data_IF_404601407134
#
_entry.id   IF_404601407134
#
_cell.length_a   1.000
_cell.length_b   1.000
_cell.length_c   1.000
_cell.angle_alpha   90.00
_cell.angle_beta   90.00
_cell.angle_gamma   90.00
#
_symmetry.space_group_name_H-M   'P 1'
#
loop_
_entity.id
_entity.type
_entity.pdbx_description
1 polymer ?
#
# COMPACT_ATOMS: atom_id res chain seq x y z
N UNK A 1 -5.78 -4.95 -26.69
CA UNK A 1 -6.34 -4.38 -25.35
C UNK A 1 -5.47 -4.90 -24.36
N UNK A 2 -5.65 -3.82 -23.26
CA UNK A 2 -5.01 -3.81 -21.98
C UNK A 2 -6.17 -4.89 -21.07
N UNK A 3 -5.22 -5.83 -20.48
CA UNK A 3 -6.13 -6.42 -19.37
C UNK A 3 -7.02 -5.84 -18.43
N UNK A 4 -8.03 -6.33 -17.35
CA UNK A 4 -8.60 -5.42 -16.93
C UNK A 4 -7.65 -5.41 -15.76
N UNK A 5 -6.83 -6.24 -15.57
CA UNK A 5 -6.10 -5.68 -14.39
C UNK A 5 -5.05 -4.82 -14.72
N UNK A 6 -4.85 -4.84 -15.90
CA UNK A 6 -3.93 -3.45 -16.70
C UNK A 6 -4.52 -2.05 -16.21
N UNK A 7 -5.70 -2.51 -16.30
CA UNK A 7 -6.48 -1.06 -16.15
C UNK A 7 -7.11 -0.55 -14.77
N UNK A 8 -7.19 -1.62 -14.36
CA UNK A 8 -6.92 -0.82 -12.55
C UNK A 8 -5.51 -1.09 -11.78
N UNK A 9 -4.85 -1.59 -12.30
CA UNK A 9 -3.03 -1.26 -11.95
C UNK A 9 -2.91 0.05 -12.60
N UNK A 10 -2.74 0.43 -13.51
CA UNK A 10 -3.06 1.57 -13.85
C UNK A 10 -3.14 2.65 -12.54
N UNK A 11 -4.34 3.02 -12.49
CA UNK A 11 -5.38 3.85 -11.41
C UNK A 11 -4.94 3.52 -10.17
N UNK A 12 -4.14 2.45 -9.64
CA UNK A 12 -4.01 2.19 -8.24
C UNK A 12 -1.92 2.37 -8.04
N UNK A 13 -1.24 2.30 -9.18
CA UNK A 13 -0.13 2.27 -9.75
C UNK A 13 0.56 4.05 -8.84
N UNK A 14 -0.40 4.83 -9.43
CA UNK A 14 0.43 6.36 -8.57
C UNK A 14 -0.24 6.30 -7.23
N UNK A 15 -1.20 5.67 -6.77
CA UNK A 15 -1.23 6.07 -5.52
C UNK A 15 -0.03 5.32 -4.50
N UNK A 16 -0.08 4.04 -5.27
CA UNK A 16 1.39 3.16 -4.58
C UNK A 16 3.07 3.57 -4.24
N UNK A 17 2.96 4.80 -5.94
CA UNK A 17 4.37 5.28 -6.14
C UNK A 17 4.36 6.63 -5.46
N UNK A 18 2.85 7.43 -5.01
CA UNK A 18 3.17 8.34 -3.72
C UNK A 18 3.11 7.98 -2.66
N UNK A 19 2.56 6.60 -2.02
CA UNK A 19 2.79 6.35 -1.09
C UNK A 19 4.38 5.85 -0.89
N UNK A 20 5.22 5.19 -2.24
CA UNK A 20 6.53 4.91 -2.07
C UNK A 20 7.32 5.46 -1.56
N UNK A 21 6.97 6.98 -2.12
CA UNK A 21 7.72 8.38 -2.04
C UNK A 21 7.50 9.14 -0.32
N UNK A 22 6.19 8.91 -0.16
CA UNK A 22 6.02 10.00 1.22
C UNK A 22 6.59 9.00 2.63
N UNK A 23 6.95 7.75 2.12
CA UNK A 23 7.28 6.74 2.90
C UNK A 23 8.64 6.96 2.97
N UNK A 24 9.59 7.02 1.76
CA UNK A 24 10.93 7.58 1.63
C UNK A 24 10.76 8.91 2.51
N UNK A 25 10.51 9.92 2.61
CA UNK A 25 10.48 11.24 2.58
C UNK A 25 10.45 11.04 4.50
N UNK A 26 9.24 10.58 4.77
CA UNK A 26 9.25 9.96 6.30
C UNK A 26 10.51 9.61 7.01
N UNK A 27 11.13 8.69 6.47
CA UNK A 27 12.14 8.16 6.57
C UNK A 27 13.34 8.90 6.47
N UNK A 28 13.52 9.39 5.71
CA UNK A 28 14.48 10.26 5.56
C UNK A 28 14.90 11.66 6.38
N UNK A 29 13.77 12.35 6.98
CA UNK A 29 13.52 12.90 7.99
C UNK A 29 14.32 12.36 9.29
N UNK A 30 14.97 11.44 9.91
CA UNK A 30 15.73 10.62 11.19
C UNK A 30 16.49 11.47 10.53
N UNK A 31 17.26 11.74 9.25
CA UNK A 31 18.78 12.81 9.22
C UNK A 31 18.80 13.98 10.10
N UNK A 32 17.47 14.49 9.76
CA UNK A 32 17.16 15.56 10.37
C UNK A 32 17.24 15.70 11.73
N UNK A 33 16.54 14.66 12.31
CA UNK A 33 16.71 14.48 13.78
C UNK A 33 17.79 14.16 14.27
N UNK A 34 18.61 13.41 13.06
CA UNK A 34 20.31 13.30 13.84
C UNK A 34 20.86 13.85 13.95
N UNK A 35 20.55 15.11 13.35
CA UNK A 35 21.45 16.68 12.86
C UNK A 35 21.13 17.61 14.18
N UNK A 36 19.98 17.54 14.83
CA UNK A 36 19.58 17.86 16.33
C UNK A 36 20.83 18.76 17.43
N UNK A 37 20.22 19.46 17.94
CA UNK A 37 21.65 19.36 19.07
C UNK A 37 21.18 19.04 19.75
N UNK A 38 19.20 18.02 20.02
CA UNK A 38 19.51 16.84 21.13
C UNK A 38 20.30 15.81 21.26
N UNK A 39 19.80 15.30 19.77
CA UNK A 39 20.36 14.50 19.10
C UNK A 39 22.00 14.41 19.62
N UNK A 40 22.68 15.39 19.03
CA UNK A 40 24.20 15.23 19.22
C UNK A 40 24.65 15.45 20.47
N UNK A 41 23.53 16.15 21.82
CA UNK A 41 24.22 16.38 23.16
C UNK A 41 24.00 15.27 23.87
N UNK A 42 22.87 14.20 23.45
CA UNK A 42 22.81 13.13 23.90
C UNK A 42 24.12 11.65 23.96
N UNK A 43 24.23 11.50 25.17
CA UNK A 43 25.52 11.06 26.09
C UNK A 43 25.41 9.62 25.22
N UNK A 44 24.62 9.03 24.71
CA UNK A 44 24.38 7.47 24.96
C UNK A 44 23.09 6.74 23.89
N UNK A 45 23.78 5.64 23.15
CA UNK A 45 22.88 5.43 22.11
C UNK A 45 21.33 5.07 22.70
N UNK A 46 20.90 4.96 23.80
CA UNK A 46 19.38 4.78 24.02
C UNK A 46 18.89 5.89 24.18
N UNK A 47 19.31 7.36 24.58
CA UNK A 47 18.60 8.71 24.57
C UNK A 47 18.34 8.93 23.39
N UNK A 48 19.70 8.57 22.04
CA UNK A 48 19.34 8.62 21.16
C UNK A 48 18.21 8.06 20.29
N UNK A 49 18.48 6.82 20.63
CA UNK A 49 16.92 6.19 19.88
C UNK A 49 15.56 6.15 20.44
N UNK A 50 15.77 7.13 21.71
CA UNK A 50 14.39 7.47 22.60
C UNK A 50 14.12 8.82 21.17
N UNK A 51 15.01 9.98 21.05
CA UNK A 51 14.71 10.79 20.44
C UNK A 51 13.90 10.46 18.81
N UNK A 52 14.70 9.32 18.33
CA UNK A 52 14.04 8.94 17.11
C UNK A 52 12.52 8.04 17.67
N UNK A 53 12.53 7.26 18.51
CA UNK A 53 11.30 6.49 18.69
C UNK A 53 10.18 7.78 19.16
N UNK A 54 10.48 8.44 19.80
CA UNK A 54 9.33 9.90 19.99
C UNK A 54 8.49 10.13 19.70
N UNK A 55 8.93 10.31 18.06
CA UNK A 55 8.92 10.82 16.59
C UNK A 55 7.54 10.09 15.84
N UNK A 56 7.67 8.69 16.38
CA UNK A 56 6.87 7.37 15.96
C UNK A 56 7.96 6.69 14.69
N UNK A 57 9.31 6.75 14.70
CA UNK A 57 10.11 5.53 14.10
C UNK A 57 10.45 4.59 15.10
N UNK A 58 10.74 3.71 14.56
CA UNK A 58 11.18 1.74 14.61
C UNK A 58 12.82 2.07 14.75
N UNK A 59 13.11 0.85 15.34
CA UNK A 59 14.69 0.43 15.06
C UNK A 59 15.06 0.43 13.75
N UNK A 60 14.06 -0.33 12.84
CA UNK A 60 13.77 -0.81 11.23
C UNK A 60 13.78 0.50 10.79
N UNK A 61 13.25 1.47 10.85
CA UNK A 61 13.30 2.79 10.19
C UNK A 61 14.59 3.67 10.64
N UNK A 62 14.99 3.97 11.89
CA UNK A 62 16.74 4.28 11.48
C UNK A 62 17.35 3.56 10.73
N UNK A 63 17.82 1.86 11.15
CA UNK A 63 18.30 1.29 10.51
C UNK A 63 18.54 1.78 8.57
N UNK A 64 17.36 1.53 8.53
CA UNK A 64 16.79 2.01 6.74
C UNK A 64 17.13 3.37 6.32
N UNK A 65 17.24 4.34 7.10
CA UNK A 65 18.11 5.80 7.23
C UNK A 65 19.55 5.57 7.01
N UNK A 66 20.09 4.62 7.74
CA UNK A 66 21.40 4.79 7.74
C UNK A 66 22.32 4.17 7.13
N UNK A 67 21.77 2.91 6.56
CA UNK A 67 21.92 2.05 5.70
C UNK A 67 21.97 2.70 3.92
N UNK A 68 20.61 3.44 3.52
CA UNK A 68 20.61 3.64 2.32
C UNK A 68 20.51 4.90 2.27
N UNK A 69 20.95 5.08 0.99
CA UNK A 69 20.53 6.86 0.59
C UNK A 69 19.22 6.86 -0.19
N UNK A 70 18.61 8.49 -0.14
CA UNK A 70 17.41 8.47 -0.20
C UNK A 70 16.43 7.71 -1.78
N UNK A 71 17.72 8.08 -2.80
CA UNK A 71 17.37 7.15 -4.12
C UNK A 71 17.04 5.70 -4.15
N UNK A 72 17.87 4.99 -3.05
CA UNK A 72 18.02 3.63 -2.42
C UNK A 72 16.79 3.32 -1.94
N UNK A 73 16.24 4.10 -1.03
CA UNK A 73 15.49 4.20 -0.31
C UNK A 73 13.94 3.53 -1.36
N UNK A 74 13.81 5.00 -2.19
CA UNK A 74 12.98 5.45 -3.05
C UNK A 74 12.52 4.15 -3.68
N UNK A 75 13.81 3.35 -4.98
CA UNK A 75 13.95 2.33 -5.48
C UNK A 75 13.48 0.99 -4.57
N UNK A 76 13.48 1.23 -3.24
CA UNK A 76 13.20 -0.19 -2.78
C UNK A 76 11.78 -0.36 -2.48
N UNK A 77 11.40 0.93 -2.06
CA UNK A 77 10.00 1.40 -1.50
C UNK A 77 8.63 1.23 -2.93
N UNK A 78 10.02 1.83 -4.44
CA UNK A 78 9.26 1.31 -5.39
C UNK A 78 8.91 -0.18 -5.67
N UNK A 79 9.63 -1.03 -5.54
CA UNK A 79 9.85 -2.03 -5.70
C UNK A 79 8.88 -2.71 -4.84
N UNK A 80 8.73 -2.65 -3.72
CA UNK A 80 7.93 -2.84 -3.14
C UNK A 80 6.38 -2.90 -3.45
N UNK A 81 6.00 -1.44 -3.87
CA UNK A 81 5.15 -0.95 -4.68
C UNK A 81 4.46 -1.90 -5.66
N UNK A 82 5.47 -2.77 -6.67
CA UNK A 82 5.45 -2.93 -7.98
C UNK A 82 5.07 -4.43 -7.49
N UNK A 83 5.73 -4.93 -6.10
CA UNK A 83 5.14 -6.68 -6.17
C UNK A 83 3.96 -6.59 -5.13
N UNK A 84 3.44 -5.22 -4.58
CA UNK A 84 1.65 -5.29 -4.12
C UNK A 84 0.82 -5.16 -5.32
N UNK A 85 0.81 -4.08 -6.11
CA UNK A 85 0.62 -3.76 -8.03
C UNK A 85 0.16 -5.37 -8.08
N UNK A 86 1.23 -6.22 -8.35
CA UNK A 86 1.16 -7.90 -8.91
C UNK A 86 0.76 -8.72 -7.87
N UNK A 87 0.07 -8.39 -6.90
CA UNK A 87 -0.88 -9.17 -6.18
C UNK A 87 -2.60 -8.82 -6.40
N UNK A 88 -2.36 -7.58 -7.66
CA UNK A 88 -3.86 -7.26 -7.55
C UNK A 88 -3.84 -8.01 -9.03
N UNK A 89 -2.77 -8.61 -10.37
CA UNK A 89 -3.20 -9.32 -11.25
C UNK A 89 -3.60 -10.67 -10.46
N UNK A 90 -3.35 -11.43 -9.71
CA UNK A 90 -3.31 -12.75 -9.05
C UNK A 90 -4.83 -12.46 -8.54
N UNK A 91 -5.14 -11.55 -7.92
CA UNK A 91 -6.74 -11.51 -7.54
C UNK A 91 -7.56 -11.20 -8.54
N UNK A 92 -7.53 -10.42 -9.08
CA UNK A 92 -8.38 -9.89 -10.47
C UNK A 92 -8.25 -11.13 -11.15
N UNK A 93 -7.17 -12.09 -12.01
CA UNK A 93 -7.16 -13.82 -12.40
C UNK A 93 -8.49 -14.58 -11.60
N UNK A 94 -7.94 -14.84 -10.50
CA UNK A 94 -8.80 -15.67 -9.51
C UNK A 94 -10.35 -15.59 -9.26
N UNK A 95 -10.49 -14.13 -9.12
CA UNK A 95 -11.92 -13.56 -9.00
C UNK A 95 -12.66 -13.65 -10.53
N UNK A 96 -12.28 -13.04 -11.66
CA UNK A 96 -12.93 -13.05 -12.75
C UNK A 96 -12.01 -14.10 -13.88
N UNK A 97 -11.64 -15.20 -13.52
CA UNK A 97 -11.82 -16.84 -14.22
C UNK A 97 -12.97 -16.82 -14.78
N UNK A 98 -13.53 -16.88 -16.08
CA UNK A 98 -14.74 -17.00 -16.63
C UNK A 98 -15.62 -16.02 -16.48
N UNK A 99 -15.22 -14.62 -16.62
CA UNK A 99 -15.47 -13.36 -16.48
C UNK A 99 -15.23 -12.93 -17.65
N UNK A 100 -16.04 -12.54 -19.17
CA UNK A 100 -15.31 -12.02 -20.34
C UNK A 100 -15.90 -10.33 -19.74
N UNK A 101 -15.79 -9.63 -18.74
CA UNK A 101 -15.44 -7.95 -19.20
C UNK A 101 -15.07 -7.00 -20.15
N UNK A 102 -16.15 -6.33 -20.99
CA UNK A 102 -15.74 -5.35 -21.70
C UNK A 102 -15.25 -4.06 -20.94
N UNK A 103 -16.15 -3.19 -20.40
CA UNK A 103 -15.85 -2.53 -19.67
C UNK A 103 -15.27 -2.08 -18.36
N UNK A 104 -14.58 -1.08 -18.12
CA UNK A 104 -14.26 -1.04 -16.28
C UNK A 104 -14.46 0.57 -16.12
N UNK A 105 -15.14 0.80 -15.18
CA UNK A 105 -15.31 2.10 -14.36
C UNK A 105 -14.61 2.10 -13.32
N UNK A 106 -13.75 2.84 -13.01
CA UNK A 106 -13.27 3.10 -11.47
C UNK A 106 -14.93 4.21 -11.07
N UNK A 107 -15.06 3.69 -9.81
CA UNK A 107 -15.73 4.43 -8.99
C UNK A 107 -15.15 5.46 -7.77
N UNK A 108 -14.31 4.77 -6.94
CA UNK A 108 -13.63 5.28 -6.35
C UNK A 108 -12.01 4.73 -6.49
N UNK A 109 -11.33 5.51 -6.11
CA UNK A 109 -9.62 4.84 -5.95
C UNK A 109 -8.96 5.84 -4.98
N UNK A 110 -8.44 5.51 -3.87
CA UNK A 110 -7.84 6.48 -2.77
C UNK A 110 -7.12 5.57 -1.44
N UNK A 111 -7.00 6.34 -0.73
CA UNK A 111 -6.24 6.13 0.66
C UNK A 111 -7.61 6.42 1.41
N UNK A 112 -7.85 4.58 2.14
CA UNK A 112 -8.59 4.98 3.25
C UNK A 112 -8.69 5.30 4.28
N UNK A 113 -8.85 5.56 5.55
CA UNK A 113 -9.06 6.22 6.95
C UNK A 113 -7.72 5.49 7.89
N UNK A 114 -7.68 4.32 7.16
CA UNK A 114 -6.03 3.60 7.89
C UNK A 114 -5.01 4.18 7.34
N UNK A 115 -4.92 4.74 6.27
CA UNK A 115 -4.06 5.30 5.24
C UNK A 115 -3.37 4.34 4.21
N UNK A 116 -4.19 3.15 4.10
CA UNK A 116 -3.88 2.48 3.15
C UNK A 116 -4.57 2.31 1.45
N UNK A 117 -3.99 1.86 0.34
CA UNK A 117 -4.98 1.89 -0.84
C UNK A 117 -6.32 1.35 -0.86
N UNK A 118 -6.92 1.91 -1.26
CA UNK A 118 -8.82 1.05 -1.59
C UNK A 118 -9.11 1.60 -3.10
N UNK A 119 -10.36 0.76 -3.17
CA UNK A 119 -10.68 1.03 -4.48
C UNK A 119 -11.92 -0.07 -4.57
N UNK A 120 -12.80 0.74 -5.82
CA UNK A 120 -14.03 0.06 -5.96
C UNK A 120 -14.04 0.25 -7.53
N UNK A 121 -14.50 -0.99 -8.87
CA UNK A 121 -14.91 -0.77 -9.77
C UNK A 121 -15.76 -1.23 -10.42
N UNK A 122 -16.76 -0.71 -11.46
CA UNK A 122 -17.63 -1.32 -11.75
C UNK A 122 -17.46 -1.79 -13.22
N UNK A 123 -17.66 -3.14 -13.36
CA UNK A 123 -17.28 -4.24 -14.25
C UNK A 123 -18.31 -4.61 -15.28
N UNK A 124 -18.50 -4.48 -16.23
CA UNK A 124 -19.56 -4.79 -17.56
C UNK A 124 -19.09 -5.63 -18.14
N UNK A 125 -19.76 -7.29 -18.36
CA UNK A 125 -19.66 -8.27 -19.05
C UNK A 125 -20.55 -7.99 -20.48
N UNK A 126 -20.38 -9.27 -21.60
CA UNK A 126 -20.75 -9.27 -22.83
C UNK A 126 -22.27 -9.23 -22.29
N UNK A 127 -22.43 -9.95 -21.57
CA UNK A 127 -24.20 -9.74 -21.45
C UNK A 127 -24.93 -8.59 -20.73
N UNK A 128 -23.96 -7.79 -20.39
CA UNK A 128 -24.53 -6.40 -19.75
C UNK A 128 -24.83 -6.97 -18.06
N UNK A 129 -24.19 -7.50 -17.41
CA UNK A 129 -24.40 -7.80 -16.39
C UNK A 129 -23.10 -6.87 -15.40
N UNK A 130 -23.56 -6.40 -14.41
CA UNK A 130 -22.97 -5.17 -13.68
C UNK A 130 -21.91 -6.10 -12.58
N UNK A 131 -21.15 -6.24 -12.51
CA UNK A 131 -20.11 -6.84 -11.23
C UNK A 131 -19.45 -5.31 -10.87
N UNK A 132 -19.38 -5.38 -8.99
CA UNK A 132 -18.56 -4.91 -8.43
C UNK A 132 -17.20 -5.67 -8.46
N UNK A 133 -16.08 -4.96 -8.20
CA UNK A 133 -14.81 -5.63 -7.81
C UNK A 133 -14.21 -4.50 -6.65
N UNK A 134 -13.99 -4.75 -5.67
CA UNK A 134 -13.40 -3.77 -4.28
C UNK A 134 -12.66 -4.75 -3.78
N UNK A 135 -11.18 -3.52 -3.29
CA UNK A 135 -10.46 -4.48 -2.47
C UNK A 135 -10.20 -2.99 -1.12
N UNK A 136 -10.31 -3.49 -0.03
CA UNK A 136 -10.48 -2.74 0.80
C UNK A 136 -9.23 -3.29 1.69
N UNK A 137 -8.70 -2.42 3.10
CA UNK A 137 -7.97 -3.54 4.12
C UNK A 137 -8.58 -3.84 5.18
N UNK A 138 -8.33 -4.49 6.10
CA UNK A 138 -8.82 -5.71 7.11
C UNK A 138 -7.81 -5.63 8.28
N UNK A 139 -8.37 -5.24 9.28
CA UNK A 139 -7.11 -6.01 10.20
C UNK A 139 -8.00 -7.38 10.44
N UNK A 140 -6.55 -8.57 10.69
CA UNK A 140 -6.60 -9.88 10.20
C UNK A 140 -5.79 -9.95 11.87
N UNK A 141 -6.19 -10.83 12.95
CA UNK A 141 -6.08 -11.26 14.15
C UNK A 141 -6.62 -12.98 13.97
N UNK A 142 -6.11 -13.97 14.90
CA UNK A 142 -6.39 -14.84 14.81
C UNK A 142 -5.82 -15.57 16.24
N UNK A 143 -6.43 -17.05 16.93
CA UNK A 143 -6.26 -17.59 18.03
C UNK A 143 -4.38 -17.76 18.01
N UNK A 144 -3.79 -17.91 17.04
CA UNK A 144 -2.24 -18.31 16.91
C UNK A 144 -1.43 -16.91 16.38
N UNK A 145 -2.15 -15.80 15.88
CA UNK A 145 -1.02 -14.69 15.64
C UNK A 145 -0.98 -13.31 16.55
N UNK A 146 0.10 -13.52 16.87
CA UNK A 146 0.26 -13.07 18.51
C UNK A 146 0.54 -11.14 17.65
N UNK A 147 0.28 -10.93 16.80
CA UNK A 147 0.05 -9.46 16.71
C UNK A 147 -1.08 -9.92 15.48
N UNK A 148 -1.82 -8.15 15.58
CA UNK A 148 -2.87 -7.51 14.73
C UNK A 148 -1.88 -7.13 13.20
N UNK A 149 -2.78 -8.11 11.97
CA UNK A 149 -2.10 -7.28 10.41
C UNK A 149 -2.85 -6.86 9.90
N UNK A 150 -2.20 -5.82 8.80
CA UNK A 150 -3.23 -5.16 8.08
C UNK A 150 -3.00 -6.26 6.73
N UNK A 151 -4.65 -6.46 6.59
CA UNK A 151 -4.28 -6.85 5.01
C UNK A 151 -5.37 -6.35 3.97
N UNK A 152 -5.29 -6.75 2.91
CA UNK A 152 -5.92 -6.12 1.82
C UNK A 152 -7.33 -7.19 1.57
N UNK A 153 -7.88 -7.44 1.40
CA UNK A 153 -9.55 -7.53 1.08
C UNK A 153 -9.88 -7.86 -0.28
N UNK A 154 -9.63 -8.69 -1.18
CA UNK A 154 -10.54 -8.45 -2.41
C UNK A 154 -11.53 -9.32 -2.97
N UNK A 155 -12.61 -8.40 -3.27
CA UNK A 155 -14.36 -8.78 -3.13
C UNK A 155 -14.78 -8.56 -4.63
N UNK A 156 -15.51 -10.00 -5.13
CA UNK A 156 -16.06 -9.43 -6.18
C UNK A 156 -17.71 -9.76 -5.83
N UNK A 157 -18.57 -8.90 -6.07
CA UNK A 157 -20.09 -8.98 -6.34
C UNK A 157 -20.82 -8.90 -7.72
N UNK A 158 -21.68 -9.77 -7.50
CA UNK A 158 -22.85 -9.83 -8.85
C UNK A 158 -23.62 -8.70 -8.65
N UNK A 159 -24.14 -7.09 -9.21
CA UNK A 159 -25.22 -6.78 -9.08
C UNK A 159 -26.88 -7.55 -9.53
N UNK A 160 -27.47 -7.23 -8.71
CA UNK A 160 -28.67 -8.30 -9.31
C UNK A 160 -29.20 -6.68 -10.19
N UNK A 161 -29.53 -7.17 -11.53
CA UNK A 161 -30.33 -5.89 -11.94
C UNK A 161 -32.20 -5.74 -11.53
N UNK A 162 -32.29 -4.65 -10.78
CA UNK A 162 -34.15 -4.58 -10.06
C UNK A 162 -34.84 -4.45 -11.72
#
# INVERSE_FOLDING_TARGET
MNSIAEQIKATVREIFMLQAQSNTDWIWKIREIKQSPEYKQAKDAYKKFALITSQGYSKKHDSLATFYTYNQLLEKFRKDAELKLSKIDFAVAKKLSGVEVEHVKCLHCGLGKDGFAEGTWHLTDKEGQLWLFSFDTIYAGGYNIQCMHVRTQYTIKKLKQQ
#
